data_IF_604863145096
#
_entry.id   IF_604863145096
#
_cell.length_a   1.000
_cell.length_b   1.000
_cell.length_c   1.000
_cell.angle_alpha   90.00
_cell.angle_beta   90.00
_cell.angle_gamma   90.00
#
_symmetry.space_group_name_H-M   'P 1'
#
loop_
_entity.id
_entity.type
_entity.pdbx_description
1 polymer ?
#
# COMPACT_ATOMS: atom_id res chain seq x y z
N UNK A 1 36.63 -11.85 26.05
CA UNK A 1 35.59 -12.16 25.55
C UNK A 1 34.49 -12.12 25.44
N UNK A 2 33.85 -12.68 26.65
CA UNK A 2 32.32 -12.53 27.29
C UNK A 2 31.40 -11.76 27.37
N UNK A 3 32.52 -10.84 27.64
CA UNK A 3 32.02 -9.11 28.26
C UNK A 3 31.84 -8.33 27.18
N UNK A 4 32.35 -8.35 26.41
CA UNK A 4 32.03 -7.91 24.73
C UNK A 4 30.37 -8.13 23.77
N UNK A 5 30.33 -9.55 23.94
CA UNK A 5 29.93 -10.13 23.43
C UNK A 5 27.82 -9.77 24.19
N UNK A 6 27.69 -9.43 25.44
CA UNK A 6 26.60 -9.09 26.29
C UNK A 6 26.14 -7.10 25.34
N UNK A 7 27.47 -6.95 26.01
CA UNK A 7 27.26 -5.28 25.23
C UNK A 7 26.74 -4.77 24.08
N UNK A 8 27.26 -5.88 23.16
CA UNK A 8 26.80 -5.90 21.57
C UNK A 8 25.15 -6.43 21.66
N UNK A 9 24.92 -6.78 22.48
CA UNK A 9 23.52 -7.41 23.12
C UNK A 9 22.45 -6.83 23.14
N UNK A 10 23.19 -5.89 24.62
CA UNK A 10 22.00 -4.50 24.85
C UNK A 10 21.99 -3.53 24.22
N UNK A 11 22.79 -3.27 23.10
CA UNK A 11 22.77 -2.03 22.05
C UNK A 11 22.03 -2.28 20.83
N UNK A 12 22.19 -3.79 20.29
CA UNK A 12 21.36 -4.15 19.33
C UNK A 12 19.82 -3.68 19.94
N UNK A 13 19.61 -4.73 21.08
CA UNK A 13 17.69 -4.57 21.53
C UNK A 13 17.56 -2.74 21.86
N UNK A 14 17.99 -2.05 21.79
CA UNK A 14 18.38 -0.50 21.98
C UNK A 14 17.81 0.00 20.58
N UNK A 15 18.60 -0.60 19.70
CA UNK A 15 18.65 0.28 17.79
C UNK A 15 17.52 -0.63 17.59
N UNK A 16 16.88 -1.64 18.01
CA UNK A 16 15.77 -2.08 17.09
C UNK A 16 14.84 -1.82 17.73
N UNK A 17 14.67 -0.63 18.89
CA UNK A 17 13.47 -0.20 19.48
C UNK A 17 13.49 0.84 19.09
N UNK A 18 14.76 1.90 18.71
CA UNK A 18 14.36 3.12 17.64
C UNK A 18 14.39 3.43 16.58
N UNK A 19 14.32 2.40 15.69
CA UNK A 19 13.96 2.11 14.36
C UNK A 19 12.32 1.64 14.02
N UNK A 20 11.65 1.78 14.70
CA UNK A 20 10.20 1.75 14.73
C UNK A 20 9.46 2.53 14.56
N UNK A 21 10.25 4.10 14.60
CA UNK A 21 9.17 5.34 14.59
C UNK A 21 9.82 6.12 13.06
N UNK A 22 10.62 5.32 11.58
CA UNK A 22 10.64 6.21 10.93
C UNK A 22 10.54 5.22 9.37
N UNK A 23 9.39 4.57 9.13
CA UNK A 23 8.97 4.65 7.77
C UNK A 23 8.08 5.01 7.30
N UNK A 24 8.02 6.08 6.80
CA UNK A 24 6.79 6.80 6.12
C UNK A 24 6.49 5.46 4.94
N UNK A 25 6.23 4.84 4.57
CA UNK A 25 5.46 4.14 3.94
C UNK A 25 5.24 4.98 2.34
N UNK A 26 6.12 5.59 1.33
CA UNK A 26 5.84 6.02 -0.08
C UNK A 26 5.27 5.25 -0.80
N UNK A 27 3.79 5.12 -0.57
CA UNK A 27 2.94 4.30 -1.48
C UNK A 27 2.49 5.21 -2.76
N UNK A 28 3.13 4.55 -3.70
CA UNK A 28 2.23 4.74 -5.39
C UNK A 28 1.18 3.54 -5.67
N UNK A 29 0.21 3.66 -5.15
CA UNK A 29 -0.71 2.81 -5.52
C UNK A 29 -0.27 3.12 -6.73
N UNK A 30 -0.49 2.41 -7.80
CA UNK A 30 -0.23 2.61 -9.36
C UNK A 30 -1.85 3.39 -9.95
N UNK A 31 -1.56 4.35 -10.44
CA UNK A 31 -2.69 5.11 -10.91
C UNK A 31 -2.93 4.49 -12.10
N UNK A 32 -3.73 3.52 -11.61
CA UNK A 32 -4.67 2.49 -12.92
C UNK A 32 -5.64 3.88 -13.25
N UNK A 33 -5.20 4.39 -14.26
CA UNK A 33 -6.06 5.28 -15.47
C UNK A 33 -7.55 5.49 -15.00
N UNK A 34 -7.91 6.08 -13.85
CA UNK A 34 -9.45 6.43 -13.56
C UNK A 34 -9.67 7.25 -14.58
N UNK A 35 -10.03 6.52 -16.02
CA UNK A 35 -10.78 7.20 -17.81
C UNK A 35 -10.54 8.17 -17.41
N UNK A 36 -9.15 9.46 -17.96
CA UNK A 36 -9.56 9.87 -19.16
C UNK A 36 -9.60 9.79 -20.50
N UNK A 37 -11.43 9.90 -20.41
CA UNK A 37 -11.70 9.06 -21.76
C UNK A 37 -12.06 10.31 -22.24
N UNK A 38 -11.41 11.04 -22.84
CA UNK A 38 -12.14 12.04 -23.87
C UNK A 38 -13.61 11.31 -24.49
N UNK A 39 -14.64 11.79 -23.99
CA UNK A 39 -15.60 11.32 -24.66
C UNK A 39 -16.16 12.30 -26.12
N UNK A 40 -15.89 12.24 -27.23
CA UNK A 40 -16.93 13.18 -27.86
C UNK A 40 -17.65 13.35 -27.96
N UNK A 41 -18.75 14.63 -27.54
CA UNK A 41 -19.97 15.35 -27.57
C UNK A 41 -21.11 14.60 -28.13
N UNK A 42 -22.35 13.91 -27.73
CA UNK A 42 -23.36 13.71 -28.60
C UNK A 42 -23.95 15.14 -28.13
N UNK A 43 -24.05 16.33 -28.92
CA UNK A 43 -24.65 17.38 -28.81
C UNK A 43 -26.62 16.76 -28.56
N UNK A 44 -27.06 17.29 -27.69
CA UNK A 44 -28.52 17.41 -27.03
C UNK A 44 -28.66 18.78 -26.02
N UNK A 45 -29.55 19.37 -25.78
CA UNK A 45 -29.86 20.64 -25.22
C UNK A 45 -29.88 21.10 -24.28
N UNK A 46 -29.40 22.04 -23.41
CA UNK A 46 -29.81 23.52 -22.41
C UNK A 46 -30.78 23.01 -21.18
N UNK A 47 -29.81 23.09 -20.07
CA UNK A 47 -30.26 23.61 -19.20
C UNK A 47 -28.62 24.41 -18.44
N UNK A 48 -28.07 25.43 -19.20
CA UNK A 48 -27.25 25.97 -18.39
C UNK A 48 -27.69 26.64 -17.55
N UNK A 49 -27.42 26.36 -16.21
CA UNK A 49 -27.06 27.68 -15.30
C UNK A 49 -25.90 26.12 -14.70
N UNK A 50 -24.64 27.50 -15.23
CA UNK A 50 -23.34 27.29 -14.70
C UNK A 50 -23.46 27.28 -13.05
N UNK A 51 -23.30 26.43 -12.15
CA UNK A 51 -22.89 26.46 -10.81
C UNK A 51 -21.97 26.77 -10.54
N UNK A 52 -22.36 28.47 -10.41
CA UNK A 52 -21.13 29.29 -9.36
C UNK A 52 -20.44 28.66 -8.53
N UNK A 53 -21.19 28.03 -7.45
CA UNK A 53 -20.62 27.47 -6.22
C UNK A 53 -19.66 26.04 -7.21
N UNK A 54 -19.85 25.11 -7.40
CA UNK A 54 -18.81 24.22 -8.48
C UNK A 54 -17.42 24.88 -9.04
N UNK A 55 -17.69 25.88 -9.63
CA UNK A 55 -16.36 26.50 -10.64
C UNK A 55 -15.71 27.42 -9.30
N UNK A 56 -16.08 28.04 -8.86
CA UNK A 56 -15.33 28.77 -7.54
C UNK A 56 -14.08 27.58 -6.28
N UNK A 57 -15.64 26.38 -6.16
CA UNK A 57 -14.43 25.13 -5.47
C UNK A 57 -13.78 24.87 -6.35
N UNK A 58 -13.67 24.20 -7.62
CA UNK A 58 -12.87 23.99 -8.76
C UNK A 58 -11.38 24.60 -9.36
N UNK A 59 -11.69 26.15 -9.04
CA UNK A 59 -10.99 27.04 -9.04
C UNK A 59 -9.98 27.43 -8.01
N UNK A 60 -10.59 27.20 -6.70
CA UNK A 60 -9.33 27.30 -5.92
C UNK A 60 -8.17 26.74 -5.39
N UNK A 61 -7.28 27.85 -5.61
CA UNK A 61 -5.89 27.64 -5.40
C UNK A 61 -5.16 26.72 -3.64
N UNK A 62 -6.01 27.57 -2.64
CA UNK A 62 -5.83 26.76 -1.47
C UNK A 62 -7.00 26.71 -0.73
N UNK A 63 -6.68 26.16 0.54
CA UNK A 63 -7.47 25.33 1.08
C UNK A 63 -8.91 26.87 1.58
N UNK A 64 -8.35 27.87 1.93
CA UNK A 64 -8.96 28.75 2.46
C UNK A 64 -9.93 29.43 1.75
N UNK A 65 -9.90 29.54 0.23
CA UNK A 65 -10.47 29.76 -0.60
C UNK A 65 -12.04 28.97 -0.74
N UNK A 66 -11.68 27.54 -0.69
CA UNK A 66 -12.60 26.60 -0.33
C UNK A 66 -13.13 26.68 1.01
N UNK A 67 -12.52 26.81 1.77
CA UNK A 67 -13.77 27.07 3.28
C UNK A 67 -14.39 28.56 3.15
N UNK A 68 -13.75 29.54 2.49
CA UNK A 68 -14.79 30.78 2.76
C UNK A 68 -15.75 30.41 1.62
N UNK A 69 -15.67 29.88 0.46
CA UNK A 69 -16.36 29.51 -0.55
C UNK A 69 -18.06 28.54 0.45
N UNK A 70 -17.28 27.63 1.07
CA UNK A 70 -18.53 26.69 1.49
C UNK A 70 -18.94 27.64 3.04
N UNK A 71 -18.24 28.44 3.56
CA UNK A 71 -18.95 29.24 4.38
C UNK A 71 -19.75 30.48 4.08
N UNK A 72 -19.89 30.76 2.66
CA UNK A 72 -20.92 31.66 1.79
C UNK A 72 -22.05 31.34 1.16
N UNK A 73 -21.60 30.13 0.70
CA UNK A 73 -22.86 28.88 0.02
C UNK A 73 -23.58 28.10 0.66
N UNK A 74 -23.14 28.03 2.17
CA UNK A 74 -23.30 26.42 2.62
C UNK A 74 -25.18 26.56 3.10
N UNK A 75 -26.33 27.50 2.74
CA UNK A 75 -27.21 26.73 2.44
C UNK A 75 -27.90 26.28 1.24
N UNK A 76 -27.11 26.74 -0.03
CA UNK A 76 -27.76 26.11 -1.07
C UNK A 76 -26.69 24.69 -1.30
N UNK A 77 -25.94 24.46 -0.48
CA UNK A 77 -24.78 23.04 -0.94
C UNK A 77 -25.78 21.57 -1.11
N UNK A 78 -25.59 21.06 -2.25
CA UNK A 78 -25.80 19.97 -2.32
C UNK A 78 -24.97 18.54 -1.91
N UNK A 79 -25.19 17.51 -1.98
CA UNK A 79 -23.87 16.48 -2.05
C UNK A 79 -22.94 16.63 -2.79
N UNK A 80 -23.30 16.79 -4.44
CA UNK A 80 -21.91 17.11 -5.22
C UNK A 80 -21.08 18.07 -5.02
N UNK A 81 -21.86 19.55 -4.24
CA UNK A 81 -21.06 20.65 -3.78
C UNK A 81 -20.19 20.12 -2.35
N UNK A 82 -20.81 19.64 -1.46
CA UNK A 82 -20.19 18.80 -0.31
C UNK A 82 -18.97 18.07 -0.67
N UNK A 83 -19.30 17.10 -1.19
CA UNK A 83 -18.17 16.05 -1.98
C UNK A 83 -17.20 16.74 -2.56
N UNK A 84 -17.51 17.42 -3.69
CA UNK A 84 -16.55 18.21 -4.39
C UNK A 84 -15.73 19.47 -3.38
N UNK A 85 -15.98 19.71 -2.19
CA UNK A 85 -15.40 20.82 -1.65
C UNK A 85 -14.14 20.23 -0.76
N UNK A 86 -14.89 18.44 -0.06
CA UNK A 86 -14.13 17.78 0.22
C UNK A 86 -12.76 17.07 -0.15
N UNK A 87 -13.08 16.93 -1.27
CA UNK A 87 -12.10 16.76 -2.43
C UNK A 87 -11.34 17.98 -3.14
N UNK A 88 -11.32 18.88 -3.30
CA UNK A 88 -10.60 20.07 -3.55
C UNK A 88 -9.69 20.23 -2.15
N UNK A 89 -10.31 20.10 -0.89
CA UNK A 89 -9.39 20.07 0.05
C UNK A 89 -8.23 19.05 0.11
N UNK A 90 -9.07 18.00 0.00
CA UNK A 90 -7.94 17.05 -0.15
C UNK A 90 -6.69 17.31 -0.85
N UNK A 91 -7.40 17.74 -1.97
CA UNK A 91 -6.11 17.46 -3.39
C UNK A 91 -4.83 18.42 -2.94
N UNK A 92 -5.82 19.69 -2.67
CA UNK A 92 -5.31 21.31 -2.13
C UNK A 92 -3.82 20.67 -1.05
N UNK A 93 -4.44 19.83 -0.41
CA UNK A 93 -3.40 19.32 1.20
C UNK A 93 -2.25 18.23 0.31
N UNK A 94 -3.07 17.65 -0.38
CA UNK A 94 -2.20 16.37 -1.01
C UNK A 94 -0.79 16.76 -1.86
N UNK A 95 -1.21 18.39 -2.38
CA UNK A 95 -0.24 18.91 -3.76
C UNK A 95 0.78 19.85 -2.65
N UNK A 96 0.59 19.90 -1.47
CA UNK A 96 1.10 20.91 -0.72
C UNK A 96 1.35 22.37 -0.69
N UNK A 97 -0.24 22.74 -1.95
CA UNK A 97 -0.04 23.84 -2.18
C UNK A 97 -1.33 24.61 -1.16
N UNK A 98 -1.25 24.07 0.03
CA UNK A 98 -2.21 24.86 1.52
C UNK A 98 -1.12 25.49 2.03
N UNK A 99 -1.64 26.94 2.61
CA UNK A 99 -1.11 27.55 3.18
C UNK A 99 -1.97 27.21 5.15
N UNK A 100 -2.73 26.41 4.88
CA UNK A 100 -3.20 25.52 6.13
C UNK A 100 -2.61 24.33 6.23
N UNK A 101 -2.49 23.94 7.60
CA UNK A 101 -1.69 22.41 8.14
C UNK A 101 -2.98 21.54 7.96
N UNK A 102 -3.26 20.21 8.18
CA UNK A 102 -4.70 19.32 8.50
C UNK A 102 -4.73 19.58 9.78
N UNK A 103 -4.48 20.25 10.77
CA UNK A 103 -4.61 20.52 12.35
C UNK A 103 -5.51 22.12 12.19
N UNK A 104 -4.96 22.37 11.14
CA UNK A 104 -6.26 24.40 11.60
C UNK A 104 -7.20 23.55 10.71
N UNK A 105 -7.41 22.51 9.32
CA UNK A 105 -8.61 22.90 8.63
C UNK A 105 -9.24 22.13 9.58
N UNK A 106 -8.83 21.35 10.21
CA UNK A 106 -10.08 20.17 10.93
C UNK A 106 -10.73 20.75 11.85
N UNK A 107 -9.29 21.75 12.62
CA UNK A 107 -10.06 23.43 13.79
C UNK A 107 -11.34 24.15 13.27
N UNK A 108 -11.16 24.22 12.02
CA UNK A 108 -11.34 25.41 11.11
C UNK A 108 -13.32 25.23 11.91
N UNK A 109 -14.08 26.46 12.08
CA UNK A 109 -15.77 26.45 12.10
C UNK A 109 -16.53 26.46 10.51
N UNK A 110 -15.60 26.98 9.76
CA UNK A 110 -15.98 26.76 8.12
C UNK A 110 -16.05 25.11 7.97
N UNK A 111 -15.02 24.35 8.41
CA UNK A 111 -15.04 22.81 7.78
C UNK A 111 -16.17 22.08 8.65
N UNK A 112 -16.36 22.54 9.67
CA UNK A 112 -17.18 21.98 10.72
C UNK A 112 -18.73 22.12 10.16
N UNK A 113 -18.80 23.20 9.67
CA UNK A 113 -20.01 23.57 8.71
C UNK A 113 -20.02 22.48 7.40
N UNK A 114 -18.66 22.31 6.79
CA UNK A 114 -18.74 20.91 5.66
C UNK A 114 -18.99 20.01 5.99
N UNK A 115 -18.47 19.38 7.45
CA UNK A 115 -19.27 18.27 7.44
C UNK A 115 -20.23 17.82 7.88
N UNK A 116 -20.83 18.95 8.34
CA UNK A 116 -22.19 18.20 8.96
C UNK A 116 -23.54 18.96 7.97
N UNK A 117 -22.73 19.62 6.92
CA UNK A 117 -23.53 19.60 5.38
C UNK A 117 -23.22 18.28 4.90
N UNK A 118 -21.62 17.96 4.45
CA UNK A 118 -21.85 16.79 3.97
C UNK A 118 -22.74 15.38 4.80
N UNK A 119 -22.44 15.53 6.28
CA UNK A 119 -23.39 14.22 6.95
C UNK A 119 -24.79 14.76 6.54
N UNK A 120 -25.31 15.53 6.50
CA UNK A 120 -26.43 15.50 5.98
C UNK A 120 -27.18 14.94 4.82
N UNK A 121 -25.98 14.82 3.45
CA UNK A 121 -26.17 14.48 2.76
C UNK A 121 -25.91 13.00 2.30
N UNK A 122 -24.83 12.26 3.10
CA UNK A 122 -24.45 11.08 3.64
C UNK A 122 -25.15 10.22 2.21
N UNK A 123 -26.17 9.94 2.40
CA UNK A 123 -27.05 9.33 2.18
C UNK A 123 -27.39 9.38 0.44
N UNK A 124 -26.86 10.26 0.27
CA UNK A 124 -26.69 10.14 -1.80
C UNK A 124 -25.92 10.16 -2.28
N UNK A 125 -24.76 9.74 -1.22
CA UNK A 125 -23.68 9.26 -1.97
C UNK A 125 -23.63 7.88 -2.28
N UNK A 126 -22.32 7.32 -3.59
CA UNK A 126 -22.27 5.87 -4.10
C UNK A 126 -21.76 5.65 -3.01
N UNK A 127 -21.60 4.20 -3.74
CA UNK A 127 -20.24 3.85 -2.90
C UNK A 127 -19.00 4.12 -3.14
N UNK A 128 -18.48 4.45 -4.18
CA UNK A 128 -17.12 5.28 -4.23
C UNK A 128 -16.82 6.38 -3.99
N UNK A 129 -17.90 7.09 -3.99
CA UNK A 129 -17.95 8.82 -2.89
C UNK A 129 -17.76 8.34 -1.45
N UNK A 130 -18.59 7.18 -0.88
CA UNK A 130 -18.70 6.79 0.40
C UNK A 130 -17.01 7.01 0.83
N UNK A 131 -16.35 5.62 -0.24
CA UNK A 131 -15.04 5.21 -0.13
C UNK A 131 -14.05 6.77 0.02
N UNK A 132 -14.13 7.33 -1.28
CA UNK A 132 -13.65 8.27 -1.51
C UNK A 132 -13.67 9.32 -0.45
N UNK A 133 -14.66 9.81 -0.06
CA UNK A 133 -15.02 10.65 1.36
C UNK A 133 -14.42 9.89 2.79
N UNK A 134 -14.25 8.82 3.03
CA UNK A 134 -13.49 8.23 4.05
C UNK A 134 -11.86 8.48 3.90
N UNK A 135 -11.54 8.00 2.61
CA UNK A 135 -9.86 8.29 2.22
C UNK A 135 -9.66 9.95 2.49
N UNK A 136 -10.45 10.61 2.11
CA UNK A 136 -10.32 12.08 2.54
C UNK A 136 -10.19 12.44 3.87
N UNK A 137 -11.00 12.42 4.22
CA UNK A 137 -11.35 12.57 6.02
C UNK A 137 -10.06 11.65 6.99
N UNK A 138 -9.81 10.81 6.17
CA UNK A 138 -8.85 10.03 7.20
C UNK A 138 -7.64 10.37 6.68
N UNK A 139 -6.86 11.00 5.38
CA UNK A 139 -6.04 11.87 5.05
C UNK A 139 -5.70 13.64 5.80
N UNK A 140 -7.17 13.88 5.89
CA UNK A 140 -7.37 15.20 6.44
C UNK A 140 -7.30 15.06 8.38
N UNK A 141 -7.03 14.22 8.51
CA UNK A 141 -6.43 13.31 10.12
C UNK A 141 -8.00 13.70 11.22
N UNK A 142 -9.17 13.22 10.67
CA UNK A 142 -10.44 13.40 11.16
C UNK A 142 -10.82 11.90 11.65
N UNK A 143 -10.56 12.16 13.19
CA UNK A 143 -10.66 10.43 13.94
C UNK A 143 -11.91 9.89 13.01
N UNK A 144 -11.64 8.63 13.70
CA UNK A 144 -12.48 7.55 13.06
C UNK A 144 -14.04 7.81 13.85
N UNK A 145 -13.57 8.09 15.32
CA UNK A 145 -14.79 7.93 16.05
C UNK A 145 -16.02 9.25 15.74
N UNK A 146 -15.86 10.23 15.06
CA UNK A 146 -16.60 11.47 14.65
C UNK A 146 -17.86 10.98 13.88
N UNK A 147 -18.42 11.64 14.54
CA UNK A 147 -20.10 11.49 13.86
C UNK A 147 -20.24 11.04 12.28
N UNK A 148 -19.46 12.11 11.78
CA UNK A 148 -19.17 11.54 9.89
C UNK A 148 -18.49 10.54 9.63
N UNK A 149 -17.60 9.95 10.04
CA UNK A 149 -16.60 9.07 9.75
C UNK A 149 -17.75 7.74 9.98
N UNK A 150 -18.13 7.59 11.66
CA UNK A 150 -18.90 6.80 11.82
C UNK A 150 -20.51 6.40 11.07
N UNK A 151 -20.86 7.30 10.32
CA UNK A 151 -21.81 7.21 9.02
C UNK A 151 -21.72 6.45 7.93
N UNK A 152 -20.66 7.38 8.05
CA UNK A 152 -19.82 6.43 6.15
C UNK A 152 -19.41 5.35 6.73
N UNK A 153 -18.49 4.62 7.81
CA UNK A 153 -18.41 3.11 8.22
C UNK A 153 -19.75 2.65 8.34
N UNK A 154 -20.90 3.18 9.03
CA UNK A 154 -22.22 2.20 8.83
C UNK A 154 -22.84 2.16 7.22
N UNK A 155 -22.88 3.15 6.91
CA UNK A 155 -23.18 3.48 5.21
C UNK A 155 -22.49 1.87 4.26
N UNK A 156 -21.03 2.19 4.79
CA UNK A 156 -20.32 0.98 4.09
C UNK A 156 -20.64 -0.47 4.60
N UNK A 157 -20.89 -0.38 5.71
CA UNK A 157 -21.26 -2.00 6.62
C UNK A 157 -22.37 -2.29 5.99
N UNK A 158 -23.74 -1.54 5.75
CA UNK A 158 -24.62 -2.03 4.77
C UNK A 158 -24.07 -2.90 3.76
N UNK A 159 -23.69 -2.12 2.46
CA UNK A 159 -23.13 -2.14 1.13
C UNK A 159 -22.16 -3.29 1.16
N UNK A 160 -21.89 -3.92 2.39
CA UNK A 160 -20.22 -4.70 2.41
C UNK A 160 -20.04 -5.85 1.84
N UNK A 161 -21.52 -6.56 0.97
CA UNK A 161 -21.78 -7.87 0.02
C UNK A 161 -21.52 -7.16 -1.44
N UNK A 162 -21.55 -5.61 -1.63
CA UNK A 162 -22.19 -4.74 -2.82
C UNK A 162 -20.56 -4.36 -3.59
N UNK A 163 -19.75 -4.43 -2.67
CA UNK A 163 -18.09 -4.13 -3.10
C UNK A 163 -17.68 -5.06 -3.81
N UNK A 164 -17.04 -4.30 -4.88
CA UNK A 164 -15.99 -5.09 -5.94
C UNK A 164 -13.92 -5.62 -4.86
N UNK A 165 -13.81 -6.68 -5.48
CA UNK A 165 -12.43 -7.12 -4.90
C UNK A 165 -11.59 -5.81 -4.77
N UNK A 166 -11.14 -4.91 -5.58
CA UNK A 166 -10.48 -4.10 -5.42
C UNK A 166 -11.32 -2.23 -4.24
N UNK A 167 -12.39 -2.37 -4.32
CA UNK A 167 -12.85 -1.62 -3.36
C UNK A 167 -12.62 -2.39 -1.94
N UNK A 168 -12.47 -3.77 -1.67
CA UNK A 168 -12.24 -4.62 -0.55
C UNK A 168 -11.02 -3.83 -0.50
N UNK A 169 -10.06 -4.40 -1.18
CA UNK A 169 -8.28 -4.18 -0.62
C UNK A 169 -8.36 -2.66 -0.21
N UNK A 170 -8.60 -2.10 -1.21
CA UNK A 170 -8.76 -0.03 -0.97
C UNK A 170 -9.11 -0.23 0.62
N UNK A 171 -10.28 -0.40 0.55
CA UNK A 171 -10.92 0.18 1.82
C UNK A 171 -10.31 -0.68 3.46
N UNK A 172 -9.84 -1.56 3.10
CA UNK A 172 -8.57 -2.31 4.42
C UNK A 172 -7.43 -1.40 4.80
N UNK A 173 -6.97 -0.84 3.19
CA UNK A 173 -6.06 0.00 3.57
C UNK A 173 -5.88 0.59 3.92
N UNK A 174 -7.12 1.81 3.86
CA UNK A 174 -7.63 3.06 4.56
C UNK A 174 -7.89 2.99 6.09
N UNK A 175 -8.50 1.89 6.57
CA UNK A 175 -8.86 1.07 7.93
C UNK A 175 -7.76 1.20 8.76
N UNK A 176 -6.38 0.96 7.58
CA UNK A 176 -5.53 0.31 8.43
C UNK A 176 -5.20 0.97 9.65
N UNK A 177 -4.68 2.25 9.59
CA UNK A 177 -4.41 3.17 10.92
C UNK A 177 -5.52 3.82 11.71
N UNK A 178 -6.85 3.28 11.63
CA UNK A 178 -7.64 4.08 12.35
C UNK A 178 -8.18 3.37 13.51
N UNK A 179 -8.58 4.09 14.32
CA UNK A 179 -8.38 3.81 15.80
C UNK A 179 -9.85 2.47 15.89
N UNK A 180 -9.86 1.56 16.71
CA UNK A 180 -10.35 0.11 17.04
C UNK A 180 -12.05 0.96 17.43
N UNK A 181 -12.96 0.88 16.52
CA UNK A 181 -14.30 1.23 16.94
C UNK A 181 -15.13 -0.27 16.61
N UNK A 182 -16.23 -0.32 17.08
CA UNK A 182 -17.33 -1.46 16.79
C UNK A 182 -17.23 -1.39 15.30
N UNK A 183 -17.83 -0.40 14.63
CA UNK A 183 -17.84 -0.42 13.06
C UNK A 183 -16.96 -0.95 12.30
N UNK A 184 -15.19 -0.21 13.12
CA UNK A 184 -13.90 -0.67 12.27
C UNK A 184 -14.18 -2.19 12.49
N UNK A 185 -13.83 -2.39 13.78
CA UNK A 185 -14.01 -4.07 13.95
C UNK A 185 -14.48 -5.02 13.30
N UNK A 186 -15.58 -4.75 12.89
CA UNK A 186 -17.09 -5.23 12.05
C UNK A 186 -16.45 -5.63 10.58
N UNK A 187 -15.93 -4.57 10.37
CA UNK A 187 -16.08 -4.56 8.76
C UNK A 187 -14.40 -5.16 8.72
N UNK A 188 -13.56 -5.31 9.85
CA UNK A 188 -12.17 -5.71 9.00
C UNK A 188 -12.31 -7.24 9.54
N UNK A 189 -13.18 -7.70 10.27
CA UNK A 189 -14.32 -8.99 9.91
C UNK A 189 -14.99 -9.51 8.66
N UNK A 190 -15.49 -8.72 8.12
CA UNK A 190 -16.52 -8.48 7.01
C UNK A 190 -15.92 -8.59 5.70
N UNK A 191 -14.99 -8.02 5.78
CA UNK A 191 -14.10 -7.43 4.30
C UNK A 191 -13.40 -8.89 4.05
N UNK A 192 -12.51 -9.66 5.01
CA UNK A 192 -12.16 -10.66 4.44
C UNK A 192 -13.22 -11.91 3.57
N UNK A 193 -14.28 -12.20 4.61
CA UNK A 193 -15.85 -13.25 4.29
C UNK A 193 -15.83 -13.24 2.73
N UNK A 194 -16.30 -11.44 2.41
CA UNK A 194 -16.87 -11.06 1.41
C UNK A 194 -15.79 -11.17 0.17
N UNK A 195 -14.56 -10.84 0.51
CA UNK A 195 -13.68 -10.90 -0.60
C UNK A 195 -13.59 -12.64 -0.83
N UNK A 196 -13.51 -13.49 0.27
CA UNK A 196 -13.53 -14.46 -0.60
C UNK A 196 -14.89 -14.70 -1.21
N UNK A 197 -15.91 -14.72 -0.76
CA UNK A 197 -17.20 -14.84 -1.96
C UNK A 197 -17.30 -14.86 -3.08
N UNK A 198 -16.85 -13.02 -3.65
CA UNK A 198 -15.92 -12.56 -4.86
C UNK A 198 -15.46 -13.05 -5.51
N UNK A 199 -14.34 -13.63 -4.94
CA UNK A 199 -12.89 -13.72 -5.77
C UNK A 199 -13.44 -14.83 -6.78
N UNK A 200 -13.83 -15.86 -6.55
CA UNK A 200 -13.76 -17.33 -7.53
C UNK A 200 -15.12 -16.51 -8.49
N UNK A 201 -15.94 -15.56 -8.36
CA UNK A 201 -16.49 -15.52 -9.60
C UNK A 201 -16.21 -13.72 -10.19
N UNK A 202 -15.32 -13.25 -9.88
CA UNK A 202 -15.52 -11.68 -10.44
C UNK A 202 -13.91 -11.32 -10.49
N UNK A 203 -12.92 -12.75 -9.87
CA UNK A 203 -11.14 -12.15 -10.49
C UNK A 203 -11.17 -12.23 -12.23
N UNK A 204 -10.95 -11.09 -12.93
CA UNK A 204 -10.05 -11.08 -13.82
C UNK A 204 -8.75 -12.47 -13.76
N UNK A 205 -8.42 -12.94 -14.40
CA UNK A 205 -7.41 -13.96 -14.02
C UNK A 205 -6.04 -12.93 -15.11
N UNK A 206 -6.73 -12.48 -15.89
CA UNK A 206 -5.77 -11.98 -17.47
C UNK A 206 -5.14 -10.70 -17.08
N UNK A 207 -5.51 -10.05 -15.53
CA UNK A 207 -5.09 -8.21 -14.97
C UNK A 207 -3.16 -8.94 -13.69
N UNK A 208 -2.72 -9.69 -14.44
CA UNK A 208 -1.90 -9.12 -13.54
C UNK A 208 -1.48 -8.86 -12.31
N UNK A 209 -1.29 -7.30 -12.82
CA UNK A 209 -1.39 -5.97 -12.10
C UNK A 209 -2.01 -6.18 -11.11
N UNK A 210 -3.94 -6.42 -10.99
CA UNK A 210 -4.72 -6.65 -10.09
C UNK A 210 -4.37 -7.84 -9.01
N UNK A 211 -3.87 -8.69 -9.78
CA UNK A 211 -3.47 -10.20 -9.09
C UNK A 211 -2.43 -10.17 -8.28
N UNK A 212 -1.53 -9.09 -8.64
CA UNK A 212 -0.11 -8.99 -7.60
C UNK A 212 -1.11 -8.23 -6.30
N UNK A 213 -1.67 -7.33 -6.52
CA UNK A 213 -2.42 -6.58 -5.64
C UNK A 213 -3.59 -7.37 -4.91
N UNK A 214 -4.48 -8.33 -5.05
CA UNK A 214 -4.96 -9.08 -4.31
C UNK A 214 -4.09 -10.05 -3.98
N UNK A 215 -3.04 -10.40 -4.21
CA UNK A 215 -1.68 -11.64 -3.46
C UNK A 215 -1.21 -10.38 -1.69
N UNK A 216 -1.15 -9.07 -2.64
CA UNK A 216 -0.85 -8.83 -1.04
C UNK A 216 -1.52 -8.50 0.12
N UNK A 217 -2.91 -8.36 -0.66
CA UNK A 217 -4.71 -8.18 0.35
C UNK A 217 -4.30 -9.96 1.02
N UNK A 218 -4.39 -10.40 0.08
CA UNK A 218 -4.41 -11.88 0.79
C UNK A 218 -3.29 -12.97 1.58
N UNK A 219 -2.21 -11.82 1.53
CA UNK A 219 -1.21 -12.68 2.33
C UNK A 219 -0.85 -11.96 4.37
N UNK A 220 -1.59 -11.14 4.06
CA UNK A 220 -1.56 -10.26 5.47
C UNK A 220 -3.02 -10.76 6.38
N UNK A 221 -3.78 -11.47 5.59
CA UNK A 221 -5.55 -12.02 5.95
C UNK A 221 -5.45 -13.46 6.28
N UNK A 222 -6.10 -13.36 7.46
CA UNK A 222 -7.24 -15.23 7.49
C UNK A 222 -7.56 -15.08 6.37
N UNK A 223 -7.17 -15.15 5.34
CA UNK A 223 -8.22 -15.67 4.02
C UNK A 223 -7.56 -17.27 3.30
N UNK A 224 -8.85 -18.07 3.34
CA UNK A 224 -8.84 -19.04 2.93
C UNK A 224 -8.11 -19.68 2.00
N UNK A 225 -7.04 -20.97 2.39
CA UNK A 225 -5.77 -21.33 1.31
C UNK A 225 -6.15 -21.60 0.09
N UNK A 226 -7.40 -21.79 0.13
CA UNK A 226 -7.97 -22.25 -1.91
C UNK A 226 -8.19 -20.68 -2.34
N UNK A 227 -8.08 -19.83 -1.58
CA UNK A 227 -8.10 -18.04 -2.27
C UNK A 227 -6.71 -17.58 -2.73
N UNK A 228 -5.79 -17.85 -1.73
CA UNK A 228 -4.72 -17.76 -1.94
C UNK A 228 -4.16 -18.42 -2.94
N UNK A 229 -4.48 -19.46 -2.75
CA UNK A 229 -3.78 -20.63 -4.27
C UNK A 229 -4.15 -20.31 -5.33
N UNK A 230 -5.70 -20.21 -5.89
CA UNK A 230 -6.27 -19.74 -6.80
C UNK A 230 -5.50 -18.31 -7.32
N UNK A 231 -4.91 -17.51 -6.71
CA UNK A 231 -4.43 -16.06 -7.16
C UNK A 231 -2.78 -16.66 -7.40
N UNK A 232 -1.84 -17.71 -6.49
CA UNK A 232 -0.38 -17.69 -7.04
C UNK A 232 -0.49 -18.61 -8.08
N UNK A 233 -1.40 -19.58 -8.72
CA UNK A 233 -1.36 -20.40 -9.59
C UNK A 233 -1.47 -19.59 -11.31
N UNK A 234 -2.80 -17.93 -10.86
CA UNK A 234 -2.73 -17.51 -11.98
C UNK A 234 -1.52 -16.32 -12.15
N UNK A 235 -1.35 -16.00 -11.29
CA UNK A 235 -0.07 -15.51 -11.50
C UNK A 235 1.41 -16.70 -12.01
N UNK A 236 1.29 -17.60 -11.66
CA UNK A 236 2.17 -18.44 -12.50
C UNK A 236 2.05 -19.11 -13.60
N UNK A 237 0.81 -18.80 -14.23
CA UNK A 237 0.56 -19.33 -15.30
C UNK A 237 0.98 -17.88 -16.45
N UNK A 238 0.91 -16.78 -15.66
CA UNK A 238 1.09 -15.14 -16.56
C UNK A 238 2.27 -14.75 -15.79
N UNK A 239 3.09 -15.76 -15.49
CA UNK A 239 4.53 -15.41 -14.92
C UNK A 239 5.08 -14.51 -16.32
N UNK A 240 4.82 -14.87 -17.32
CA UNK A 240 6.37 -14.21 -18.29
C UNK A 240 5.61 -12.46 -18.87
N UNK A 241 4.42 -11.87 -17.96
CA UNK A 241 3.86 -10.86 -17.84
C UNK A 241 4.47 -9.71 -16.77
N UNK A 242 4.96 -10.36 -15.22
CA UNK A 242 5.94 -10.02 -14.30
C UNK A 242 6.85 -8.75 -14.60
N UNK A 243 6.68 -7.98 -14.51
CA UNK A 243 8.13 -6.91 -14.44
C UNK A 243 8.16 -6.51 -12.84
N UNK A 244 9.64 -6.05 -12.57
CA UNK A 244 10.45 -5.84 -11.63
C UNK A 244 9.80 -5.36 -10.47
N UNK A 245 8.84 -4.56 -10.56
CA UNK A 245 7.72 -3.88 -9.68
C UNK A 245 6.90 -4.61 -9.48
N UNK A 246 6.01 -5.31 -10.11
CA UNK A 246 5.44 -6.69 -9.56
C UNK A 246 6.39 -7.60 -8.69
N UNK A 247 7.62 -8.15 -9.56
CA UNK A 247 8.16 -9.17 -9.03
C UNK A 247 8.40 -9.13 -7.36
N UNK A 248 8.84 -7.40 -7.14
CA UNK A 248 9.01 -7.31 -5.77
C UNK A 248 7.82 -7.27 -5.09
N UNK A 249 6.74 -6.92 -5.25
CA UNK A 249 5.58 -6.70 -4.90
C UNK A 249 5.39 -8.51 -4.38
N UNK A 250 4.91 -9.21 -5.15
CA UNK A 250 5.08 -10.53 -5.34
C UNK A 250 5.74 -11.49 -3.97
N UNK A 251 7.37 -11.20 -4.02
CA UNK A 251 8.16 -11.56 -3.43
C UNK A 251 7.82 -11.35 -1.81
N UNK A 252 7.64 -9.94 -1.76
CA UNK A 252 7.48 -9.72 -0.16
C UNK A 252 5.93 -9.87 0.12
N UNK A 253 4.59 -10.14 -0.78
CA UNK A 253 3.82 -10.77 -0.52
C UNK A 253 4.04 -12.27 -0.04
N UNK A 254 4.43 -13.28 -0.42
CA UNK A 254 4.58 -14.32 0.03
C UNK A 254 5.68 -14.62 1.10
N UNK A 255 6.79 -13.80 1.49
CA UNK A 255 7.03 -13.79 2.45
C UNK A 255 6.33 -13.09 3.58
N UNK A 256 4.44 -12.31 3.32
CA UNK A 256 4.26 -12.08 4.29
C UNK A 256 3.32 -13.69 4.74
N UNK A 257 3.20 -14.71 3.60
CA UNK A 257 2.22 -15.75 4.01
C UNK A 257 2.40 -16.56 5.39
N UNK A 258 1.61 -16.82 6.29
CA UNK A 258 1.79 -17.70 7.15
C UNK A 258 1.91 -19.18 7.04
N UNK A 259 2.00 -19.91 6.04
CA UNK A 259 1.96 -20.91 5.99
C UNK A 259 1.95 -21.32 3.89
N UNK A 260 3.24 -22.39 4.20
CA UNK A 260 3.09 -22.81 2.17
C UNK A 260 1.94 -23.09 1.59
N UNK A 261 1.87 -22.80 0.73
CA UNK A 261 0.98 -22.47 -0.76
C UNK A 261 1.41 -23.41 -1.83
N UNK A 262 0.69 -24.49 -2.61
CA UNK A 262 0.72 -24.61 -3.91
C UNK A 262 1.50 -23.90 -4.59
N UNK A 263 2.62 -24.18 -5.54
CA UNK A 263 3.18 -23.22 -6.40
C UNK A 263 3.92 -21.60 -6.16
N UNK A 264 3.80 -21.60 -4.53
CA UNK A 264 4.36 -20.23 -4.24
C UNK A 264 5.63 -20.24 -4.08
N UNK A 265 7.00 -21.48 -4.49
CA UNK A 265 7.94 -22.08 -4.46
C UNK A 265 8.67 -21.50 -5.94
N UNK A 266 7.85 -21.95 -6.90
CA UNK A 266 7.80 -21.73 -8.78
C UNK A 266 7.51 -20.19 -8.80
N UNK A 267 6.72 -19.62 -8.26
CA UNK A 267 6.54 -18.00 -8.42
C UNK A 267 7.44 -17.10 -7.91
N UNK A 268 7.71 -17.55 -6.53
CA UNK A 268 8.77 -17.13 -5.59
C UNK A 268 10.23 -16.89 -6.68
N UNK A 269 10.62 -18.42 -7.01
CA UNK A 269 11.89 -18.24 -7.93
C UNK A 269 11.74 -17.85 -8.95
N UNK A 270 10.55 -17.60 -10.15
CA UNK A 270 10.31 -16.81 -11.30
C UNK A 270 10.80 -15.30 -10.75
N UNK A 271 10.27 -14.81 -9.69
CA UNK A 271 9.98 -13.47 -8.91
C UNK A 271 11.47 -12.89 -8.85
N UNK A 272 12.54 -13.75 -8.20
CA UNK A 272 13.77 -13.81 -7.73
C UNK A 272 14.95 -13.90 -9.22
N UNK A 273 14.43 -14.26 -10.14
CA UNK A 273 14.90 -14.27 -11.86
C UNK A 273 14.58 -13.04 -12.08
N UNK A 274 13.40 -12.58 -12.17
CA UNK A 274 13.18 -11.15 -12.97
C UNK A 274 13.63 -9.81 -12.04
N UNK A 275 13.87 -10.05 -11.18
CA UNK A 275 14.74 -8.71 -9.90
C UNK A 275 16.18 -9.03 -10.07
N UNK A 276 16.80 -10.34 -10.53
CA UNK A 276 18.31 -10.93 -10.51
C UNK A 276 18.60 -9.53 -11.73
N UNK A 277 17.42 -9.93 -12.85
CA UNK A 277 18.23 -9.56 -13.87
C UNK A 277 17.72 -7.76 -14.26
N UNK A 278 17.08 -7.85 -13.49
CA UNK A 278 16.36 -6.08 -13.11
C UNK A 278 17.50 -5.58 -11.71
N UNK A 279 18.66 -6.13 -11.33
CA UNK A 279 19.54 -5.57 -9.97
C UNK A 279 19.80 -4.58 -10.14
N UNK A 280 20.16 -4.04 -11.64
CA UNK A 280 21.27 -2.62 -12.01
C UNK A 280 20.53 -1.34 -11.77
N UNK A 281 19.11 -2.32 -12.09
CA UNK A 281 18.04 -0.78 -12.00
C UNK A 281 17.11 -0.37 -10.36
N UNK A 282 17.85 -1.27 -9.19
CA UNK A 282 17.53 -1.30 -7.77
C UNK A 282 18.32 -0.67 -7.47
N UNK A 283 17.64 0.24 -6.41
CA UNK A 283 18.32 0.93 -5.20
C UNK A 283 19.04 -0.70 -4.04
N UNK A 284 20.37 0.46 -3.73
CA UNK A 284 20.80 -0.45 -2.60
C UNK A 284 19.97 -0.73 -1.72
N UNK A 285 19.19 0.14 -1.05
CA UNK A 285 17.96 0.01 0.03
C UNK A 285 16.75 -1.06 -0.60
N UNK A 286 16.44 -1.09 -1.71
CA UNK A 286 15.68 -2.16 -2.12
C UNK A 286 15.90 -3.80 -1.95
N UNK A 287 17.29 -3.81 -2.91
CA UNK A 287 17.91 -4.37 -2.34
C UNK A 287 18.09 -5.41 -1.23
N UNK A 288 18.73 -4.55 -0.40
CA UNK A 288 18.63 -4.80 1.24
C UNK A 288 17.63 -5.14 1.93
N UNK A 289 16.21 -4.68 1.45
CA UNK A 289 15.06 -5.00 1.90
C UNK A 289 14.25 -6.01 1.53
N UNK A 290 14.73 -6.63 0.27
CA UNK A 290 14.09 -7.93 -0.45
C UNK A 290 14.44 -9.37 0.30
N UNK A 291 16.40 -9.28 0.29
CA UNK A 291 17.50 -10.07 0.88
C UNK A 291 16.85 -10.09 2.77
N UNK A 292 16.74 -8.61 3.08
CA UNK A 292 16.12 -9.47 4.89
C UNK A 292 14.85 -10.05 4.60
N UNK A 293 14.02 -9.76 3.41
CA UNK A 293 12.42 -10.31 3.32
C UNK A 293 12.80 -11.88 3.63
N UNK A 294 13.83 -12.53 2.47
CA UNK A 294 14.11 -13.63 1.99
C UNK A 294 14.58 -14.32 3.03
N UNK A 295 15.73 -13.83 3.92
CA UNK A 295 16.44 -14.08 4.99
C UNK A 295 15.71 -14.84 5.80
N UNK A 296 14.80 -13.79 6.67
CA UNK A 296 13.85 -13.96 7.55
C UNK A 296 13.32 -15.09 7.17
N UNK A 297 12.95 -15.50 6.05
CA UNK A 297 11.90 -17.21 6.09
C UNK A 297 12.85 -18.04 5.56
N UNK A 298 14.24 -18.21 5.10
CA UNK A 298 14.94 -18.83 4.90
C UNK A 298 15.14 -19.18 6.59
N UNK A 299 15.50 -18.13 7.54
CA UNK A 299 16.11 -18.73 9.15
C UNK A 299 14.92 -19.41 9.75
N UNK A 300 13.54 -19.50 9.21
CA UNK A 300 12.61 -20.00 9.69
C UNK A 300 12.55 -21.70 8.98
N UNK A 301 13.10 -22.17 8.32
CA UNK A 301 13.14 -23.48 7.75
C UNK A 301 12.40 -23.26 6.36
N UNK A 302 12.27 -22.09 5.65
CA UNK A 302 11.23 -22.49 4.66
C UNK A 302 13.20 -22.19 3.08
N UNK A 303 12.79 -23.14 2.90
CA UNK A 303 14.36 -23.59 2.53
C UNK A 303 14.33 -23.22 1.10
N UNK A 304 13.60 -23.49 0.59
CA UNK A 304 13.05 -23.14 -0.84
C UNK A 304 13.00 -21.01 -1.23
N UNK A 305 13.16 -19.96 -0.21
CA UNK A 305 13.83 -18.97 -0.33
C UNK A 305 15.18 -19.08 -0.50
N UNK A 306 15.34 -19.85 -0.26
CA UNK A 306 17.12 -19.88 -1.06
C UNK A 306 17.80 -19.79 -2.92
N UNK A 307 18.29 -18.72 -2.88
CA UNK A 307 18.33 -18.89 -4.32
C UNK A 307 19.23 -18.03 -4.64
N UNK A 308 20.14 -19.33 -5.39
CA UNK A 308 21.72 -19.05 -5.48
C UNK A 308 22.20 -17.81 -6.03
N UNK A 309 21.23 -17.65 -7.65
CA UNK A 309 21.46 -16.51 -8.72
C UNK A 309 21.32 -15.10 -8.10
N UNK A 310 19.81 -15.09 -7.68
CA UNK A 310 19.90 -13.40 -7.03
C UNK A 310 20.56 -13.02 -5.70
N UNK A 311 21.25 -14.42 -4.93
CA UNK A 311 22.23 -13.89 -3.63
C UNK A 311 23.34 -13.55 -4.51
N UNK A 312 23.91 -14.50 -5.10
CA UNK A 312 25.17 -13.90 -6.27
C UNK A 312 25.36 -12.73 -6.56
N UNK A 313 24.21 -12.09 -7.39
CA UNK A 313 23.62 -11.30 -7.82
C UNK A 313 23.64 -9.68 -7.02
N UNK A 314 23.09 -9.94 -5.74
CA UNK A 314 23.21 -8.92 -4.67
C UNK A 314 24.79 -8.72 -4.27
N UNK A 315 25.71 -9.71 -4.52
CA UNK A 315 26.80 -9.94 -4.19
C UNK A 315 27.63 -9.28 -5.34
N UNK A 316 27.69 -9.34 -6.31
CA UNK A 316 28.38 -8.69 -7.61
C UNK A 316 27.50 -7.33 -7.36
N UNK A 317 26.83 -6.74 -7.11
CA UNK A 317 25.89 -5.37 -7.30
C UNK A 317 26.86 -4.73 -6.53
N UNK A 318 27.28 -5.22 -5.27
CA UNK A 318 27.80 -4.44 -4.42
C UNK A 318 29.41 -3.96 -4.21
N UNK A 319 29.87 -4.97 -5.08
CA UNK A 319 31.19 -5.28 -5.69
C UNK A 319 31.15 -3.82 -7.12
N UNK A 320 30.80 -4.20 -7.93
CA UNK A 320 30.45 -3.26 -9.67
C UNK A 320 29.96 -2.07 -8.80
N UNK A 321 28.92 -1.78 -8.25
CA UNK A 321 28.66 -0.17 -7.74
C UNK A 321 29.17 0.42 -6.57
N UNK A 322 30.92 -0.22 -6.08
CA UNK A 322 31.28 0.56 -5.06
C UNK A 322 30.67 0.89 -4.05
N UNK A 323 29.66 0.18 -3.72
CA UNK A 323 28.75 0.15 -2.11
C UNK A 323 29.41 0.63 -1.43
N UNK A 324 29.71 1.45 -0.63
CA UNK A 324 30.05 2.09 0.75
C UNK A 324 30.76 0.34 1.62
N UNK A 325 31.55 0.47 2.65
CA UNK A 325 32.15 -0.12 3.26
C UNK A 325 30.67 -0.92 4.32
N UNK A 326 30.41 -0.25 5.12
CA UNK A 326 29.06 -0.64 5.50
C UNK A 326 28.25 -1.02 4.97
N UNK A 327 27.38 -1.14 3.52
CA UNK A 327 27.06 -1.68 3.00
C UNK A 327 27.53 -2.92 2.91
N UNK A 328 28.54 -3.35 2.16
CA UNK A 328 29.29 -4.15 1.98
C UNK A 328 28.92 -5.50 3.12
N UNK A 329 29.75 -4.80 4.26
CA UNK A 329 29.62 -5.83 5.65
C UNK A 329 28.22 -5.82 6.05
N UNK A 330 27.25 -5.22 5.39
CA UNK A 330 26.18 -5.52 6.14
C UNK A 330 25.68 -6.48 5.36
N UNK A 331 25.65 -6.41 4.05
CA UNK A 331 25.01 -7.69 3.00
C UNK A 331 25.84 -9.16 3.51
N UNK A 332 27.08 -9.10 3.94
CA UNK A 332 27.78 -10.05 3.57
C UNK A 332 27.62 -10.77 4.96
N UNK A 333 27.05 -10.24 5.96
CA UNK A 333 26.27 -10.55 7.01
C UNK A 333 25.16 -11.65 7.12
N UNK A 334 24.35 -10.69 6.34
CA UNK A 334 23.33 -11.43 5.59
C UNK A 334 23.10 -12.64 5.18
N UNK A 335 24.40 -12.96 3.80
CA UNK A 335 24.90 -13.78 2.92
C UNK A 335 25.15 -15.20 3.85
N UNK A 336 26.51 -14.86 4.91
CA UNK A 336 26.57 -15.76 5.92
C UNK A 336 25.65 -16.66 6.59
N UNK A 337 24.19 -15.76 6.99
CA UNK A 337 23.09 -16.34 7.41
C UNK A 337 22.53 -17.86 6.78
N UNK A 338 22.51 -17.80 5.37
CA UNK A 338 21.89 -18.22 4.19
C UNK A 338 22.78 -19.85 4.47
N UNK A 339 24.29 -19.28 4.12
CA UNK A 339 25.50 -20.44 4.12
C UNK A 339 25.37 -21.44 5.47
N UNK A 340 25.01 -21.23 6.51
CA UNK A 340 24.78 -22.08 7.81
C UNK A 340 24.33 -23.34 7.47
N UNK A 341 24.09 -23.62 6.81
CA UNK A 341 23.16 -24.93 6.35
C UNK A 341 23.40 -25.56 5.18
N UNK A 342 24.30 -25.18 4.38
CA UNK A 342 25.14 -25.98 3.20
C UNK A 342 26.28 -25.45 3.11
N UNK A 343 27.17 -26.68 3.08
CA UNK A 343 28.79 -26.40 3.25
C UNK A 343 29.33 -26.15 1.96
N UNK A 344 28.60 -25.90 0.58
CA UNK A 344 28.90 -26.44 -0.64
C UNK A 344 29.21 -25.35 -1.36
N UNK A 345 28.13 -24.07 -1.87
CA UNK A 345 27.60 -23.33 -2.48
C UNK A 345 27.55 -22.01 -2.24
N UNK A 346 28.11 -20.88 -1.37
CA UNK A 346 28.44 -20.14 -1.46
C UNK A 346 29.64 -19.78 -0.95
N UNK A 347 30.83 -19.54 -1.36
CA UNK A 347 32.44 -19.19 -1.43
C UNK A 347 32.03 -17.55 -0.48
N UNK A 348 31.84 -17.40 0.50
CA UNK A 348 31.77 -16.47 1.00
C UNK A 348 33.57 -15.68 0.97
N UNK A 349 34.34 -16.87 0.70
CA UNK A 349 35.52 -16.05 0.57
C UNK A 349 35.93 -15.06 -0.39
N UNK A 350 35.18 -15.49 -1.51
CA UNK A 350 35.56 -14.31 -2.38
C UNK A 350 35.15 -13.22 -2.37
N UNK A 351 34.02 -12.81 -1.84
CA UNK A 351 33.43 -11.45 -0.98
C UNK A 351 34.04 -10.98 0.02
N UNK A 352 34.52 -12.08 1.08
CA UNK A 352 35.51 -10.87 2.11
C UNK A 352 36.87 -10.60 1.33
N UNK A 353 37.43 -11.26 -0.07
CA UNK A 353 38.60 -10.78 -0.31
C UNK A 353 38.76 -9.46 -1.29
N UNK A 354 37.25 -9.20 -1.90
CA UNK A 354 37.45 -8.48 -2.19
C UNK A 354 36.67 -7.37 -1.28
N UNK A 355 35.58 -6.88 -0.10
CA UNK A 355 35.47 -6.29 0.63
C UNK A 355 36.45 -5.62 1.62
N UNK A 356 37.65 -6.94 1.64
CA UNK A 356 39.01 -6.10 2.14
C UNK A 356 39.83 -5.53 1.85
N UNK A 357 39.98 -5.55 0.38
CA UNK A 357 40.76 -5.24 -0.80
C UNK A 357 40.58 -3.66 -0.96
N UNK A 358 38.91 -3.11 -0.95
CA UNK A 358 38.42 -1.79 -1.32
C UNK A 358 38.54 -0.96 0.30
#
# INVERSE_FOLDING_TARGET
>A
MFKMAVTIRLSVSRLMKKSKGLLTSSYTFSDNKCCLQKENMPSVPSSASHDILLSKIRSATDTIDVLDAVNQHHSIMNNKHAFNALRTIFLLQKSQNSSMSNGEVTNSPQFRILANTLRSQIKHLEINELIDALKFLGYIGIPATSKITQEILHLLSKHVNELSLQQITFLDFVMKDFVKTPLVTALKIALPIVFEAHLISTCDLENVIQLGDLLKFVSRRPIHEKCTRHIIEALTEQRKMIDFKLAKSIIRSLCDLKRKVQYDEILLHHSLDVLTDSINDLSFHEIDFVLTQVLSKYTLGYDYFYHEEFLNACSRYIIEKQCSFEHGIWTLKKLCRFVSIDYNVVTPHCILLTILKT
#
